data_IF_260162144033
#
_entry.id   IF_260162144033
#
_cell.length_a   1.000
_cell.length_b   1.000
_cell.length_c   1.000
_cell.angle_alpha   90.00
_cell.angle_beta   90.00
_cell.angle_gamma   90.00
#
_symmetry.space_group_name_H-M   'P 1'
#
loop_
_entity.id
_entity.type
_entity.pdbx_description
1 polymer ?
#
# COMPACT_ATOMS: atom_id res chain seq x y z
N UNK A 1 6.21 0.76 7.98
CA UNK A 1 7.51 -0.23 7.73
C UNK A 1 8.89 0.47 8.54
N UNK A 2 9.55 -0.05 9.62
CA UNK A 2 10.49 0.45 10.43
C UNK A 2 11.79 -0.28 9.14
N UNK A 3 12.49 0.36 8.98
CA UNK A 3 13.99 -0.12 8.75
C UNK A 3 15.48 0.13 9.03
N UNK A 4 16.38 -0.59 8.51
CA UNK A 4 17.68 -0.52 9.08
C UNK A 4 18.63 -0.84 7.95
N UNK A 5 19.71 -0.19 8.09
CA UNK A 5 21.07 -0.12 6.89
C UNK A 5 21.58 -1.17 7.48
N UNK A 6 21.90 -2.53 6.59
CA UNK A 6 22.63 -3.13 6.46
C UNK A 6 23.93 -3.06 6.13
N UNK A 7 25.57 -3.21 6.67
CA UNK A 7 26.41 -2.69 5.45
C UNK A 7 27.49 -3.81 5.16
N UNK A 8 27.85 -3.93 4.02
CA UNK A 8 28.27 -4.61 3.28
C UNK A 8 29.95 -5.18 4.30
N UNK A 9 30.09 -6.50 4.27
CA UNK A 9 31.87 -6.55 5.23
C UNK A 9 31.27 -6.41 6.73
N UNK A 10 30.22 -6.53 6.98
CA UNK A 10 29.52 -6.67 8.86
C UNK A 10 29.75 -8.00 9.12
N UNK A 11 29.99 -9.06 7.74
CA UNK A 11 29.94 -10.55 8.44
C UNK A 11 31.27 -10.80 8.69
N UNK A 12 32.18 -10.03 7.40
CA UNK A 12 33.88 -10.51 8.18
C UNK A 12 34.02 -9.09 9.29
N UNK A 13 33.55 -8.23 9.87
CA UNK A 13 34.69 -7.46 10.51
C UNK A 13 35.07 -8.29 11.53
N UNK A 14 36.20 -7.74 11.71
CA UNK A 14 37.33 -8.32 12.86
C UNK A 14 37.37 -8.38 14.23
N UNK A 15 36.46 -7.12 14.52
CA UNK A 15 35.61 -7.18 15.44
C UNK A 15 34.68 -8.43 16.34
N UNK A 16 34.08 -9.08 15.63
CA UNK A 16 33.03 -9.93 15.45
C UNK A 16 33.67 -11.53 16.37
N UNK A 17 35.06 -11.60 15.12
CA UNK A 17 35.64 -12.51 15.84
C UNK A 17 36.55 -12.30 17.22
N UNK A 18 37.07 -11.03 17.00
CA UNK A 18 37.35 -11.08 18.78
C UNK A 18 36.45 -11.14 19.81
N UNK A 19 35.16 -10.98 19.40
CA UNK A 19 33.69 -11.05 20.27
C UNK A 19 33.45 -12.29 20.42
N UNK A 20 33.60 -13.31 19.15
CA UNK A 20 33.16 -14.87 19.64
C UNK A 20 34.32 -15.62 20.37
N UNK A 21 35.69 -14.82 20.10
CA UNK A 21 36.64 -15.08 21.11
C UNK A 21 36.64 -15.52 22.37
N UNK A 22 36.09 -14.26 23.05
CA UNK A 22 36.16 -13.72 24.01
C UNK A 22 34.88 -13.82 24.70
N UNK A 23 33.52 -14.39 24.03
CA UNK A 23 32.58 -14.63 24.44
C UNK A 23 32.38 -16.26 24.61
N UNK A 24 33.40 -17.20 23.85
CA UNK A 24 33.16 -18.59 23.71
C UNK A 24 32.60 -19.02 22.57
N UNK A 25 31.35 -18.12 21.75
CA UNK A 25 30.34 -18.01 21.03
C UNK A 25 30.97 -18.14 19.76
N UNK A 26 30.38 -19.01 18.87
CA UNK A 26 30.35 -19.15 17.28
C UNK A 26 30.39 -17.38 16.65
N UNK A 27 30.97 -16.96 15.82
CA UNK A 27 30.92 -15.84 15.13
C UNK A 27 29.74 -15.66 14.50
N UNK A 28 28.94 -16.94 13.67
CA UNK A 28 27.19 -16.49 13.29
C UNK A 28 26.49 -16.22 14.38
N UNK A 29 26.90 -17.23 15.59
CA UNK A 29 26.02 -16.06 16.79
C UNK A 29 26.31 -14.94 17.21
N UNK A 30 27.25 -14.43 17.29
CA UNK A 30 27.40 -12.57 17.61
C UNK A 30 27.49 -12.24 15.43
N UNK A 31 26.98 -12.79 15.30
CA UNK A 31 26.49 -11.82 13.69
C UNK A 31 24.62 -11.87 14.48
N UNK A 32 24.10 -13.01 14.75
CA UNK A 32 22.54 -13.12 15.19
C UNK A 32 22.52 -12.38 15.65
N UNK A 33 22.98 -12.21 17.32
CA UNK A 33 23.15 -10.98 18.30
C UNK A 33 23.44 -9.76 17.76
N UNK A 34 24.50 -9.57 16.53
CA UNK A 34 24.60 -8.02 16.30
C UNK A 34 23.13 -7.29 15.55
N UNK A 35 22.74 -8.58 14.62
CA UNK A 35 21.49 -8.41 13.76
C UNK A 35 20.36 -8.23 14.68
N UNK A 36 19.91 -8.69 15.84
CA UNK A 36 18.85 -8.46 16.88
C UNK A 36 19.24 -6.93 17.81
N UNK A 37 20.61 -6.69 17.81
CA UNK A 37 20.85 -5.48 18.46
C UNK A 37 20.50 -4.64 17.83
N UNK A 38 20.64 -4.61 16.45
CA UNK A 38 20.17 -3.42 15.24
C UNK A 38 18.95 -3.29 15.30
N UNK A 39 18.44 -4.34 15.63
CA UNK A 39 16.93 -4.49 15.09
C UNK A 39 16.24 -3.65 16.53
N UNK A 40 16.62 -4.36 17.60
CA UNK A 40 16.45 -3.43 19.05
C UNK A 40 15.98 -1.78 18.73
N UNK A 41 17.63 -1.52 18.65
CA UNK A 41 17.92 -0.33 18.28
C UNK A 41 17.14 0.76 16.98
N UNK A 42 16.76 0.06 16.50
CA UNK A 42 15.73 0.33 15.27
C UNK A 42 14.41 0.81 15.62
N UNK A 43 14.20 -0.23 16.97
CA UNK A 43 12.49 -0.03 17.29
C UNK A 43 12.58 0.93 18.40
N UNK A 44 13.80 0.58 18.84
CA UNK A 44 13.79 1.87 20.52
C UNK A 44 12.41 3.04 20.77
N UNK A 45 11.90 3.86 19.51
CA UNK A 45 11.40 4.79 19.39
C UNK A 45 10.29 4.33 19.82
N UNK A 46 9.67 3.16 19.56
CA UNK A 46 8.01 2.58 20.03
C UNK A 46 7.92 2.49 20.73
N UNK A 47 8.77 1.77 21.84
CA UNK A 47 8.71 1.19 23.52
C UNK A 47 8.70 2.60 24.54
N UNK A 48 9.56 3.86 23.73
CA UNK A 48 9.70 4.91 25.06
C UNK A 48 9.39 6.11 24.04
N UNK A 49 8.46 7.01 24.11
CA UNK A 49 8.93 8.30 23.59
C UNK A 49 9.91 9.11 23.93
N UNK A 50 10.38 8.84 24.71
CA UNK A 50 12.11 9.44 24.96
C UNK A 50 13.18 8.66 24.41
N UNK A 51 13.14 7.56 23.83
CA UNK A 51 13.99 6.48 23.79
C UNK A 51 14.45 7.27 22.26
N UNK A 52 15.87 7.59 21.78
CA UNK A 52 16.24 7.91 20.33
C UNK A 52 16.59 6.43 19.83
N UNK A 53 16.23 6.23 18.72
CA UNK A 53 16.85 5.36 18.30
C UNK A 53 18.35 5.10 17.94
N UNK A 54 18.67 3.89 18.00
CA UNK A 54 20.39 3.66 18.40
C UNK A 54 20.28 3.10 19.97
N UNK A 55 19.64 3.06 20.71
CA UNK A 55 19.15 2.49 22.30
C UNK A 55 18.79 1.57 22.58
N UNK A 56 19.53 0.61 23.00
CA UNK A 56 19.47 -0.97 23.35
C UNK A 56 19.39 -1.18 24.60
N UNK A 57 18.82 -0.52 25.16
CA UNK A 57 18.43 -0.74 26.69
C UNK A 57 17.63 -1.82 27.41
N UNK A 58 16.49 -1.52 26.24
CA UNK A 58 15.44 -2.64 26.34
C UNK A 58 15.88 -3.99 26.06
N UNK A 59 17.15 -4.29 25.13
CA UNK A 59 17.58 -5.70 24.60
C UNK A 59 17.54 -6.88 25.55
N UNK A 60 16.72 -7.88 26.18
CA UNK A 60 16.71 -8.81 27.06
C UNK A 60 17.31 -9.76 26.24
N UNK A 61 18.48 -10.39 26.72
CA UNK A 61 19.50 -11.40 25.98
C UNK A 61 19.27 -12.59 26.85
N UNK A 62 18.37 -12.59 27.70
CA UNK A 62 17.94 -13.93 28.00
C UNK A 62 16.44 -14.41 27.39
N UNK A 63 15.77 -13.60 26.65
CA UNK A 63 14.49 -14.04 25.17
C UNK A 63 15.27 -14.41 23.99
N UNK A 64 16.75 -13.31 23.52
CA UNK A 64 17.49 -14.20 23.09
C UNK A 64 18.48 -15.22 22.92
N UNK A 65 18.75 -15.78 24.02
CA UNK A 65 19.35 -16.89 24.63
C UNK A 65 18.18 -18.51 23.31
N UNK A 66 16.94 -18.02 24.42
CA UNK A 66 15.96 -19.33 23.90
C UNK A 66 15.51 -19.01 22.20
N UNK A 67 15.36 -17.31 22.11
CA UNK A 67 14.96 -17.14 20.34
C UNK A 67 16.17 -17.91 19.34
N UNK A 68 17.40 -18.01 19.72
CA UNK A 68 18.15 -18.27 19.05
C UNK A 68 18.66 -19.63 19.42
N UNK A 69 18.16 -20.54 20.48
CA UNK A 69 18.59 -21.94 21.01
C UNK A 69 20.04 -22.26 21.00
N UNK A 70 20.29 -20.67 22.27
CA UNK A 70 21.62 -21.22 22.23
C UNK A 70 21.32 -21.44 24.57
N UNK A 71 22.89 -21.71 24.56
CA UNK A 71 22.60 -22.01 26.31
C UNK A 71 22.80 -20.85 27.31
N UNK A 72 21.92 -21.14 28.01
CA UNK A 72 21.54 -19.96 29.15
C UNK A 72 22.82 -19.15 29.13
N UNK A 73 22.67 -17.64 28.85
CA UNK A 73 23.87 -16.89 29.17
C UNK A 73 24.89 -16.29 28.04
N UNK A 74 24.58 -17.44 27.30
CA UNK A 74 25.45 -17.02 26.15
C UNK A 74 25.12 -15.72 24.79
N UNK A 75 24.13 -15.30 24.76
CA UNK A 75 24.15 -13.72 24.48
C UNK A 75 24.26 -12.65 25.39
N UNK A 76 24.40 -12.90 26.81
CA UNK A 76 24.79 -11.96 27.72
C UNK A 76 26.35 -12.03 27.66
N UNK A 77 27.30 -13.35 27.44
CA UNK A 77 28.59 -13.01 27.54
C UNK A 77 29.61 -12.46 25.88
N UNK A 78 28.34 -12.69 25.21
CA UNK A 78 28.64 -11.91 23.71
C UNK A 78 27.88 -10.00 23.57
N UNK A 79 27.16 -9.53 24.65
CA UNK A 79 27.32 -8.60 24.46
C UNK A 79 27.99 -7.82 25.44
N UNK A 80 28.39 -8.43 26.83
CA UNK A 80 29.35 -8.08 27.69
C UNK A 80 30.67 -7.50 26.52
N UNK A 81 30.91 -8.74 26.08
CA UNK A 81 31.99 -8.67 25.04
C UNK A 81 31.88 -7.24 24.19
N UNK A 82 30.54 -7.49 22.92
CA UNK A 82 30.31 -6.52 22.46
C UNK A 82 30.80 -4.80 23.42
N UNK A 83 30.52 -4.19 24.34
CA UNK A 83 30.36 -3.29 25.23
C UNK A 83 32.01 -3.53 25.48
N UNK A 84 32.86 -4.31 25.97
CA UNK A 84 34.04 -4.59 26.01
C UNK A 84 34.80 -3.48 25.14
N UNK A 85 34.27 -4.26 23.55
CA UNK A 85 35.11 -3.97 22.29
C UNK A 85 34.72 -2.58 21.81
N UNK A 86 33.65 -1.92 22.40
CA UNK A 86 33.26 -0.45 22.77
C UNK A 86 32.59 -0.14 21.32
N UNK A 87 31.53 -1.58 20.44
CA UNK A 87 30.41 -1.54 19.87
C UNK A 87 29.45 -1.18 20.65
N UNK A 88 29.14 -1.07 21.65
CA UNK A 88 27.83 -0.65 22.42
C UNK A 88 28.49 0.24 23.79
N UNK A 89 27.71 1.28 24.02
CA UNK A 89 28.45 2.72 25.08
C UNK A 89 27.24 3.16 25.45
N UNK A 90 26.96 2.90 26.90
CA UNK A 90 26.18 3.63 27.46
C UNK A 90 24.75 2.95 27.18
N UNK A 91 24.31 1.89 26.85
CA UNK A 91 23.53 1.45 26.55
C UNK A 91 22.91 1.61 24.87
N UNK A 92 23.89 2.14 24.46
CA UNK A 92 23.67 2.62 22.57
C UNK A 92 24.34 2.21 21.47
N UNK A 93 24.33 1.64 20.63
CA UNK A 93 25.20 1.22 19.35
C UNK A 93 26.08 2.47 19.25
N UNK A 94 27.58 2.05 19.09
CA UNK A 94 28.51 3.52 18.45
C UNK A 94 28.38 2.92 17.26
N UNK A 95 28.04 4.64 17.29
CA UNK A 95 28.38 5.11 16.09
C UNK A 95 26.89 5.31 15.14
N UNK A 96 26.31 4.98 16.04
CA UNK A 96 24.64 4.55 15.26
C UNK A 96 24.51 5.73 13.87
N UNK A 97 24.39 7.00 14.36
CA UNK A 97 23.93 7.87 13.31
C UNK A 97 24.93 7.74 11.78
N UNK A 98 26.15 7.37 11.99
CA UNK A 98 27.15 7.60 10.91
C UNK A 98 26.51 5.53 10.07
N UNK A 99 26.12 5.05 10.77
CA UNK A 99 25.87 3.67 10.54
C UNK A 99 24.27 3.87 9.87
N UNK A 100 23.37 4.58 10.22
CA UNK A 100 22.02 4.64 10.47
C UNK A 100 21.64 6.23 10.02
N UNK A 101 22.39 6.80 8.53
CA UNK A 101 21.86 8.14 8.16
C UNK A 101 20.54 8.44 8.02
N UNK A 102 20.07 9.72 8.46
CA UNK A 102 18.76 9.95 8.58
C UNK A 102 18.42 9.55 6.53
N UNK A 103 17.36 9.20 6.84
CA UNK A 103 16.74 9.00 5.33
C UNK A 103 16.10 10.20 4.71
N UNK A 104 16.87 9.59 3.08
CA UNK A 104 16.84 10.91 2.10
C UNK A 104 15.72 11.11 2.02
N UNK A 105 14.83 10.71 1.78
CA UNK A 105 12.89 10.90 1.80
C UNK A 105 12.65 11.29 3.02
N UNK A 106 13.35 11.27 4.09
CA UNK A 106 12.53 11.69 5.38
C UNK A 106 12.43 13.16 4.97
N UNK A 107 12.79 13.90 4.17
CA UNK A 107 12.96 15.28 4.04
C UNK A 107 14.12 16.12 5.06
N UNK A 108 14.95 16.85 4.15
CA UNK A 108 16.54 17.39 4.97
C UNK A 108 16.16 19.04 4.72
N UNK A 109 15.59 20.09 5.59
CA UNK A 109 15.50 21.75 5.28
C UNK A 109 17.24 21.36 5.07
N UNK A 110 18.03 21.37 5.17
CA UNK A 110 19.52 21.49 5.00
C UNK A 110 20.07 21.46 4.12
N UNK A 111 19.84 20.31 2.97
CA UNK A 111 20.03 19.65 2.08
C UNK A 111 18.91 19.91 0.56
N UNK A 112 18.20 20.46 1.43
CA UNK A 112 16.75 20.39 -0.25
C UNK A 112 16.32 19.26 -0.49
N UNK A 113 16.84 18.03 0.42
CA UNK A 113 15.88 16.89 0.22
C UNK A 113 14.67 17.26 0.36
N UNK A 114 13.23 16.97 -0.57
CA UNK A 114 11.86 17.28 0.00
C UNK A 114 11.56 15.39 0.21
N UNK A 115 10.74 14.98 0.97
CA UNK A 115 10.22 13.93 1.41
C UNK A 115 9.56 13.55 0.56
N UNK A 116 9.62 12.32 0.90
CA UNK A 116 8.45 11.75 -0.28
C UNK A 116 7.15 11.93 -0.06
N UNK A 117 6.21 12.67 0.00
CA UNK A 117 5.22 13.14 0.85
C UNK A 117 5.30 14.66 -0.02
N UNK A 118 6.63 14.75 0.26
CA UNK A 118 6.72 16.41 -0.51
C UNK A 118 7.05 16.66 -2.05
N UNK A 119 7.37 15.66 -2.07
CA UNK A 119 7.59 15.32 -3.75
C UNK A 119 6.30 14.52 -4.28
N UNK A 120 5.32 13.47 -3.55
CA UNK A 120 4.31 13.64 -4.24
C UNK A 120 3.47 14.95 -4.38
N UNK A 121 3.34 15.25 -3.08
CA UNK A 121 2.77 16.59 -3.17
C UNK A 121 3.18 17.45 -4.17
N UNK A 122 4.32 18.17 -4.51
CA UNK A 122 5.25 18.80 -5.30
C UNK A 122 4.82 18.19 -6.82
N UNK A 123 4.64 17.01 -7.29
CA UNK A 123 4.28 16.69 -8.58
C UNK A 123 2.68 16.75 -8.68
N UNK A 124 1.95 16.33 -7.92
CA UNK A 124 0.78 16.79 -8.18
C UNK A 124 0.57 18.62 -8.28
N UNK A 125 1.09 19.13 -7.67
CA UNK A 125 0.56 20.62 -7.76
C UNK A 125 1.26 20.91 -8.88
N UNK A 126 2.53 19.94 -9.80
CA UNK A 126 2.86 20.65 -11.10
C UNK A 126 2.51 20.45 -12.01
N UNK A 127 1.35 18.91 -11.73
CA UNK A 127 0.78 18.37 -12.68
C UNK A 127 -1.37 19.45 -12.58
N UNK A 128 -1.19 20.03 -11.63
CA UNK A 128 -2.19 20.70 -11.07
C UNK A 128 -2.00 22.11 -11.89
N UNK A 129 -0.70 22.82 -12.28
CA UNK A 129 -0.37 23.55 -12.88
C UNK A 129 -0.52 23.66 -14.20
N UNK A 130 -0.27 22.20 -14.46
CA UNK A 130 -0.07 22.01 -16.22
C UNK A 130 -1.12 22.24 -16.66
N UNK A 131 -2.12 21.26 -15.94
CA UNK A 131 -3.38 21.22 -16.25
C UNK A 131 -4.20 22.63 -16.20
N UNK A 132 -4.16 23.89 -15.61
CA UNK A 132 -4.10 25.09 -15.81
C UNK A 132 -3.95 25.98 -16.55
N UNK A 133 -2.50 25.86 -17.00
CA UNK A 133 -1.89 26.71 -17.50
C UNK A 133 -2.15 25.97 -19.12
N UNK A 134 -2.37 25.11 -19.29
CA UNK A 134 -3.18 24.10 -21.01
C UNK A 134 -4.36 25.03 -20.82
N UNK A 135 -5.16 25.48 -20.24
CA UNK A 135 -6.61 25.99 -19.75
C UNK A 135 -6.58 27.06 -20.67
N UNK A 136 -5.06 27.95 -19.93
CA UNK A 136 -5.09 29.42 -20.33
C UNK A 136 -4.65 29.87 -21.36
N UNK A 137 -3.66 29.09 -21.90
CA UNK A 137 -3.70 29.65 -23.72
C UNK A 137 -4.46 29.33 -24.42
N UNK A 138 -5.69 28.49 -24.32
CA UNK A 138 -6.52 28.49 -25.11
C UNK A 138 -7.77 29.15 -24.79
N UNK A 139 -7.94 30.49 -23.84
CA UNK A 139 -8.48 31.51 -23.94
C UNK A 139 -7.92 33.04 -24.68
N UNK A 140 -6.70 33.02 -24.96
CA UNK A 140 -6.20 34.31 -25.76
C UNK A 140 -6.31 34.02 -26.76
N UNK A 141 -7.07 32.99 -27.23
CA UNK A 141 -7.23 33.17 -29.36
C UNK A 141 -8.46 33.62 -29.71
N UNK A 142 -9.39 34.36 -28.97
CA UNK A 142 -10.76 34.95 -29.59
C UNK A 142 -11.04 36.16 -29.20
N UNK A 143 -10.74 37.02 -29.83
CA UNK A 143 -11.05 38.84 -29.77
C UNK A 143 -11.90 38.72 -31.06
N UNK A 144 -13.79 38.86 -30.98
CA UNK A 144 -14.86 39.14 -31.77
C UNK A 144 -15.40 38.07 -32.31
N UNK A 145 -16.44 37.75 -31.33
CA UNK A 145 -17.85 38.42 -32.38
C UNK A 145 -19.37 38.31 -31.48
N UNK A 146 -19.86 38.81 -31.47
CA UNK A 146 -21.62 38.90 -30.77
C UNK A 146 -22.01 37.89 -31.35
N UNK A 147 -22.90 36.82 -30.78
CA UNK A 147 -24.40 36.53 -30.82
C UNK A 147 -24.48 35.53 -30.28
N UNK A 148 -25.45 34.95 -29.20
CA UNK A 148 -26.59 34.35 -29.08
C UNK A 148 -26.02 32.85 -28.34
N UNK A 149 -26.44 32.77 -27.16
CA UNK A 149 -26.98 31.71 -26.19
C UNK A 149 -27.70 30.67 -27.04
N UNK A 150 -27.06 29.59 -26.75
CA UNK A 150 -28.12 28.09 -26.81
C UNK A 150 -26.97 26.94 -26.73
N UNK A 151 -26.93 26.51 -26.00
CA UNK A 151 -26.62 24.51 -25.52
C UNK A 151 -25.47 24.03 -26.46
N UNK A 152 -24.23 24.18 -25.77
CA UNK A 152 -23.29 23.49 -27.17
C UNK A 152 -22.73 22.24 -26.37
N UNK A 153 -22.99 21.11 -26.16
CA UNK A 153 -22.25 19.99 -26.84
C UNK A 153 -20.62 20.34 -26.82
N UNK A 154 -20.34 19.95 -25.65
CA UNK A 154 -18.68 20.02 -26.21
C UNK A 154 -18.04 18.36 -26.55
N UNK A 155 -17.47 18.57 -27.95
CA UNK A 155 -16.95 17.80 -28.46
C UNK A 155 -15.12 17.01 -27.70
N UNK A 156 -15.65 15.91 -26.92
CA UNK A 156 -14.20 14.84 -26.52
C UNK A 156 -13.55 14.73 -27.74
N UNK A 157 -12.03 14.84 -28.56
CA UNK A 157 -11.07 14.50 -29.51
C UNK A 157 -10.35 13.19 -28.50
N UNK A 158 -10.15 12.41 -29.12
CA UNK A 158 -9.82 10.99 -29.13
C UNK A 158 -8.35 10.62 -28.74
N UNK A 159 -8.25 9.97 -27.62
CA UNK A 159 -6.65 8.87 -27.78
C UNK A 159 -7.83 7.45 -27.67
N UNK A 160 -7.72 6.75 -28.03
CA UNK A 160 -7.61 5.46 -28.22
C UNK A 160 -9.07 4.71 -27.50
N UNK A 161 -10.41 4.12 -28.11
CA UNK A 161 -11.72 4.17 -27.40
C UNK A 161 -11.77 2.28 -27.13
N UNK A 162 -12.55 3.18 -25.88
CA UNK A 162 -13.75 1.82 -25.62
C UNK A 162 -14.80 2.35 -24.81
N UNK A 163 -15.96 2.64 -24.79
CA UNK A 163 -17.03 4.06 -24.99
C UNK A 163 -16.80 4.11 -23.82
N UNK A 164 -18.24 5.24 -23.33
CA UNK A 164 -19.25 5.15 -22.40
C UNK A 164 -19.77 4.34 -21.48
N UNK A 165 -19.18 2.92 -21.76
CA UNK A 165 -19.76 1.81 -21.09
C UNK A 165 -19.25 2.05 -19.73
N UNK A 166 -17.85 2.88 -18.75
CA UNK A 166 -17.49 2.43 -17.64
C UNK A 166 -18.57 3.86 -16.68
N UNK A 167 -19.07 4.61 -17.35
CA UNK A 167 -20.03 5.94 -17.10
C UNK A 167 -21.20 4.95 -17.29
N UNK A 168 -21.66 4.05 -18.10
CA UNK A 168 -23.18 3.50 -17.95
C UNK A 168 -22.86 2.39 -17.14
N UNK A 169 -22.42 1.87 -16.61
CA UNK A 169 -21.97 0.83 -15.66
C UNK A 169 -22.18 1.02 -14.30
N UNK A 170 -20.98 2.55 -13.90
CA UNK A 170 -21.63 3.65 -12.94
C UNK A 170 -22.80 3.83 -12.36
N UNK A 171 -23.75 4.29 -13.60
CA UNK A 171 -25.03 4.82 -13.63
C UNK A 171 -25.57 4.15 -13.63
N UNK A 172 -25.64 2.63 -13.52
CA UNK A 172 -26.81 1.28 -13.32
C UNK A 172 -26.04 0.82 -11.99
N UNK A 173 -24.99 0.73 -11.30
CA UNK A 173 -25.12 0.78 -9.90
C UNK A 173 -25.31 2.08 -8.99
N UNK A 174 -25.18 3.20 -9.72
CA UNK A 174 -26.31 4.41 -8.78
C UNK A 174 -27.44 4.25 -8.73
N UNK A 175 -28.28 4.07 -9.92
CA UNK A 175 -29.74 3.40 -9.89
C UNK A 175 -30.08 2.70 -9.32
N UNK A 176 -29.33 1.33 -9.39
CA UNK A 176 -30.09 -0.18 -8.06
C UNK A 176 -29.42 0.39 -7.19
N UNK A 177 -28.50 0.55 -6.70
CA UNK A 177 -28.09 0.95 -5.19
C UNK A 177 -29.01 2.10 -4.78
N UNK A 178 -29.60 3.08 -5.50
CA UNK A 178 -29.98 4.48 -5.00
C UNK A 178 -29.02 5.77 -4.24
N UNK A 179 -27.56 5.13 -4.90
CA UNK A 179 -26.25 5.98 -4.59
C UNK A 179 -26.33 6.95 -6.17
N UNK A 180 -25.07 8.01 -5.60
CA UNK A 180 -24.95 8.73 -6.02
C UNK A 180 -23.31 8.93 -6.78
N UNK A 181 -22.67 7.91 -6.88
CA UNK A 181 -21.34 7.71 -6.76
C UNK A 181 -20.97 8.77 -8.02
N UNK A 182 -20.15 9.70 -8.51
CA UNK A 182 -19.73 10.22 -8.90
C UNK A 182 -18.58 9.92 -10.19
N UNK A 183 -18.95 10.00 -11.81
CA UNK A 183 -17.72 9.72 -12.72
C UNK A 183 -16.46 10.23 -12.52
N UNK A 184 -15.73 9.44 -11.42
CA UNK A 184 -14.43 10.15 -11.56
C UNK A 184 -13.43 9.26 -11.99
N UNK A 185 -12.01 9.83 -12.28
CA UNK A 185 -11.41 8.72 -12.54
C UNK A 185 -11.02 7.25 -11.61
N UNK A 186 -11.25 8.05 -10.20
CA UNK A 186 -11.07 6.43 -9.27
C UNK A 186 -12.47 5.61 -9.02
N UNK A 187 -13.12 5.64 -9.69
CA UNK A 187 -14.29 5.05 -10.11
C UNK A 187 -14.35 4.30 -11.44
N UNK A 188 -14.16 5.16 -12.45
CA UNK A 188 -14.19 4.67 -13.73
C UNK A 188 -13.20 3.37 -14.11
N UNK A 189 -11.95 4.13 -13.32
CA UNK A 189 -10.30 3.55 -13.45
C UNK A 189 -11.12 1.92 -12.94
N UNK A 190 -11.42 1.51 -11.68
CA UNK A 190 -11.71 0.23 -11.33
C UNK A 190 -12.86 -0.72 -12.36
N UNK A 191 -13.58 -0.05 -12.87
CA UNK A 191 -14.50 -0.34 -14.29
C UNK A 191 -13.78 -0.72 -15.12
N UNK A 192 -12.96 0.16 -16.24
CA UNK A 192 -12.07 0.23 -17.08
C UNK A 192 -11.07 -1.28 -16.99
N UNK A 193 -10.41 -1.18 -15.75
CA UNK A 193 -9.81 -2.56 -15.76
C UNK A 193 -10.25 -3.97 -15.86
N UNK A 194 -11.43 -4.02 -15.15
CA UNK A 194 -12.66 -5.07 -15.27
C UNK A 194 -12.51 -5.25 -16.73
N UNK A 195 -13.07 -4.08 -17.73
CA UNK A 195 -13.31 -4.63 -18.87
C UNK A 195 -12.04 -5.02 -19.87
N UNK A 196 -10.97 -4.34 -19.52
CA UNK A 196 -9.35 -5.10 -20.21
C UNK A 196 -9.16 -6.01 -19.71
N UNK A 197 -10.03 -6.64 -18.57
CA UNK A 197 -9.29 -7.90 -18.52
C UNK A 197 -10.30 -8.98 -18.80
N UNK A 198 -11.45 -8.61 -19.97
CA UNK A 198 -12.19 -9.00 -20.42
C UNK A 198 -13.37 -9.45 -20.24
N UNK A 199 -13.53 -8.84 -18.99
CA UNK A 199 -14.89 -8.98 -18.58
C UNK A 199 -16.14 -8.42 -19.74
N UNK A 200 -17.27 -8.66 -19.55
CA UNK A 200 -18.27 -7.94 -20.75
C UNK A 200 -19.14 -7.10 -19.88
N UNK A 201 -19.53 -6.15 -20.25
CA UNK A 201 -20.73 -5.06 -19.74
C UNK A 201 -21.86 -5.80 -18.72
N UNK A 202 -22.05 -6.55 -19.79
CA UNK A 202 -23.71 -7.89 -19.18
C UNK A 202 -23.12 -8.52 -17.51
N UNK A 203 -21.37 -8.92 -17.73
CA UNK A 203 -21.03 -9.52 -16.36
C UNK A 203 -20.90 -8.24 -15.55
N UNK A 204 -20.48 -7.11 -15.56
CA UNK A 204 -20.38 -6.03 -14.93
C UNK A 204 -21.95 -5.42 -14.11
N UNK A 205 -22.64 -5.66 -15.19
CA UNK A 205 -24.47 -5.43 -14.95
C UNK A 205 -25.06 -6.36 -14.18
N UNK A 206 -24.58 -7.90 -14.38
CA UNK A 206 -24.92 -9.32 -13.46
C UNK A 206 -24.60 -8.89 -11.87
N UNK A 207 -23.27 -8.47 -11.89
CA UNK A 207 -22.50 -8.83 -10.59
C UNK A 207 -23.25 -7.21 -9.88
N UNK A 208 -23.60 -6.13 -10.58
CA UNK A 208 -23.89 -5.34 -9.79
C UNK A 208 -25.31 -5.50 -9.32
N UNK A 209 -26.35 -5.66 -10.24
CA UNK A 209 -28.28 -6.95 -9.47
C UNK A 209 -27.99 -7.84 -8.99
N UNK A 210 -27.26 -8.65 -8.87
CA UNK A 210 -27.15 -9.88 -8.18
C UNK A 210 -26.86 -9.46 -6.38
N UNK A 211 -25.38 -8.51 -6.37
CA UNK A 211 -24.98 -7.88 -5.08
C UNK A 211 -25.90 -6.52 -4.78
N UNK A 212 -26.94 -6.02 -5.36
CA UNK A 212 -27.33 -4.91 -4.61
C UNK A 212 -29.03 -6.11 -4.22
N UNK A 213 -29.32 -6.90 -4.87
CA UNK A 213 -30.62 -7.64 -4.70
C UNK A 213 -29.72 -8.34 -3.18
N UNK A 214 -28.51 -8.58 -3.16
CA UNK A 214 -28.05 -9.43 -1.96
C UNK A 214 -28.19 -8.65 -0.77
N UNK A 215 -27.39 -7.01 -0.99
CA UNK A 215 -26.58 -6.64 0.08
C UNK A 215 -27.87 -5.15 0.55
N UNK A 216 -28.69 -4.75 -0.78
CA UNK A 216 -29.24 -3.53 -0.41
C UNK A 216 -29.93 -2.95 0.97
N UNK A 217 -31.00 -4.35 1.21
CA UNK A 217 -31.61 -4.48 2.62
C UNK A 217 -30.76 -5.42 3.77
N UNK A 218 -29.45 -5.44 3.90
CA UNK A 218 -28.88 -6.03 5.00
C UNK A 218 -27.83 -4.76 5.65
N UNK A 219 -28.48 -4.42 6.61
CA UNK A 219 -28.10 -2.89 7.68
C UNK A 219 -26.26 -3.28 7.38
N UNK A 220 -26.35 -4.07 7.83
CA UNK A 220 -24.44 -4.64 7.22
C UNK A 220 -23.49 -4.14 6.42
N UNK A 221 -24.26 -5.20 5.28
CA UNK A 221 -23.89 -5.38 3.93
C UNK A 221 -23.62 -4.16 2.95
N UNK A 222 -24.96 -3.45 2.81
CA UNK A 222 -25.78 -2.45 1.95
C UNK A 222 -24.66 -1.29 2.00
N UNK A 223 -23.79 -0.99 2.93
CA UNK A 223 -22.04 0.16 2.54
C UNK A 223 -21.29 -0.68 1.65
N UNK A 224 -21.51 -1.61 1.46
CA UNK A 224 -20.36 -2.43 0.27
C UNK A 224 -20.57 -2.48 -0.78
N UNK A 225 -21.73 -1.98 -1.21
CA UNK A 225 -22.31 -1.62 -2.34
C UNK A 225 -21.86 -0.16 -3.31
N UNK A 226 -20.11 -0.50 -3.86
CA UNK A 226 -19.65 0.79 -4.27
C UNK A 226 -18.80 0.22 -5.32
N UNK A 227 -18.21 1.15 -5.87
CA UNK A 227 -17.13 0.79 -7.20
C UNK A 227 -16.39 -0.05 -6.46
N UNK A 228 -15.62 0.23 -5.52
CA UNK A 228 -14.28 -0.46 -4.91
C UNK A 228 -14.48 -1.55 -4.53
N UNK A 229 -15.37 -2.16 -3.85
CA UNK A 229 -15.92 -3.45 -3.63
C UNK A 229 -16.45 -4.64 -4.85
N UNK A 230 -17.10 -4.13 -5.44
CA UNK A 230 -17.63 -4.55 -6.11
C UNK A 230 -16.66 -4.96 -7.26
N UNK A 231 -15.96 -3.63 -8.14
CA UNK A 231 -15.20 -3.77 -9.17
C UNK A 231 -13.50 -4.23 -8.49
N UNK A 232 -13.23 -5.05 -7.31
CA UNK A 232 -11.84 -5.46 -6.73
C UNK A 232 -11.96 -6.50 -7.68
N UNK A 233 -10.74 -6.92 -7.89
CA UNK A 233 -9.84 -7.60 -8.64
C UNK A 233 -9.98 -9.01 -8.73
N UNK A 234 -10.01 -9.73 -7.14
CA UNK A 234 -10.15 -10.60 -6.38
C UNK A 234 -11.54 -10.99 -5.98
N UNK A 235 -12.72 -10.16 -5.80
CA UNK A 235 -14.04 -10.23 -5.82
C UNK A 235 -14.80 -10.36 -7.20
N UNK A 236 -14.74 -9.50 -7.81
CA UNK A 236 -15.25 -9.85 -9.28
C UNK A 236 -14.79 -10.61 -9.87
N UNK A 237 -13.77 -11.69 -10.19
CA UNK A 237 -13.81 -12.48 -10.45
C UNK A 237 -14.54 -13.88 -9.71
N UNK A 238 -14.63 -13.65 -8.62
CA UNK A 238 -15.01 -14.19 -7.57
C UNK A 238 -16.75 -14.42 -7.91
N UNK A 239 -17.13 -13.19 -7.86
CA UNK A 239 -18.59 -12.81 -8.15
C UNK A 239 -19.14 -13.24 -9.51
N UNK A 240 -18.30 -12.92 -10.82
CA UNK A 240 -18.60 -13.39 -11.90
C UNK A 240 -18.77 -15.12 -12.25
N UNK A 241 -17.87 -15.65 -11.15
CA UNK A 241 -17.73 -17.36 -11.00
C UNK A 241 -18.87 -17.91 -10.23
N UNK A 242 -19.70 -16.98 -9.20
CA UNK A 242 -20.65 -17.24 -8.65
C UNK A 242 -22.00 -17.21 -9.64
N UNK A 243 -21.54 -16.41 -10.12
CA UNK A 243 -22.80 -16.21 -11.23
C UNK A 243 -23.14 -16.80 -12.24
N UNK A 244 -21.61 -17.47 -12.80
CA UNK A 244 -21.83 -18.41 -14.09
C UNK A 244 -22.47 -19.86 -13.78
N UNK A 245 -22.45 -20.30 -12.65
CA UNK A 245 -22.95 -21.28 -11.91
C UNK A 245 -23.99 -21.30 -11.16
N UNK A 246 -25.20 -20.31 -11.14
CA UNK A 246 -26.45 -19.97 -11.01
C UNK A 246 -27.41 -20.05 -12.24
N UNK A 247 -26.59 -19.98 -13.63
CA UNK A 247 -27.32 -19.46 -14.96
C UNK A 247 -28.02 -21.11 -15.64
N UNK A 248 -27.49 -22.17 -14.79
CA UNK A 248 -28.17 -23.49 -15.06
C UNK A 248 -29.41 -23.53 -14.63
N UNK A 249 -30.64 -22.78 -15.26
CA UNK A 249 -32.11 -23.03 -15.38
C UNK A 249 -32.43 -24.51 -15.90
N UNK A 250 -32.33 -25.67 -14.60
CA UNK A 250 -32.68 -26.58 -15.48
C UNK A 250 -34.53 -26.38 -16.28
N UNK A 251 -34.19 -26.87 -17.40
CA UNK A 251 -35.39 -26.81 -18.04
C UNK A 251 -36.17 -27.92 -18.05
N UNK A 252 -37.19 -28.44 -16.34
CA UNK A 252 -38.16 -29.07 -16.37
C UNK A 252 -39.52 -28.95 -16.72
N UNK A 253 -39.60 -29.57 -17.80
CA UNK A 253 -40.72 -30.04 -18.53
C UNK A 253 -42.29 -29.97 -17.86
N UNK A 254 -42.76 -28.87 -18.71
CA UNK A 254 -44.25 -29.06 -18.14
C UNK A 254 -44.87 -30.97 -18.14
N UNK A 255 -45.88 -30.69 -17.25
CA UNK A 255 -46.33 -32.46 -16.46
C UNK A 255 -47.54 -31.84 -15.72
N UNK A 256 -48.21 -31.25 -16.02
CA UNK A 256 -49.69 -31.80 -15.35
C UNK A 256 -50.54 -32.70 -16.02
N UNK A 257 -50.52 -33.44 -15.48
CA UNK A 257 -51.46 -34.57 -15.18
C UNK A 257 -51.78 -35.83 -14.24
N UNK A 258 -52.42 -35.86 -13.32
CA UNK A 258 -52.88 -36.25 -12.59
C UNK A 258 -54.67 -35.89 -12.22
N UNK A 259 -55.16 -36.25 -13.49
CA UNK A 259 -56.65 -36.98 -12.85
C UNK A 259 -57.06 -37.61 -14.15
#
# INVERSE_FOLDING_TARGET
>A
MDWLRWWHGTVNDPKFGWVARKSGQTVASVIAVWAALLECASNATQCNADATRGNVASFDCNDYDVAFGLDDGSVRKIFDAMVEKNLIVDGRLARWEDRQPKREDSGNPNTGALSSTERSRKHRDEKKRYATDATQMQHDATLGNDRLDKSREDKEKHMSGEPDVAKAILAHLNEKSGRSYKPVESNLKLIRARLKEGATEADCVAVIDAKTDEWLNDEKWSQYLRPETLFNATKFASYVGQLGQSNVVPLFASGEKYL
#
